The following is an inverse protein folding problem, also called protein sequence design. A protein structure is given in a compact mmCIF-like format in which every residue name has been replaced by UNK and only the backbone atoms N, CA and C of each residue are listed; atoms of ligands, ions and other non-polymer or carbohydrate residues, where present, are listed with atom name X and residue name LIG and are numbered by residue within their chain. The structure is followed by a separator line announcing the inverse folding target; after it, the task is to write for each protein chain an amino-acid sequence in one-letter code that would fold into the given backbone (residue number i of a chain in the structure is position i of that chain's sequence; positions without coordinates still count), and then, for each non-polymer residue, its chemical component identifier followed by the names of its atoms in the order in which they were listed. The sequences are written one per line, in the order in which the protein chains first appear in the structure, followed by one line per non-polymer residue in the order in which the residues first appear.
data_IF_290573906380
#
_entry.id   IF_290573906380
#
_cell.length_a   1.000
_cell.length_b   1.000
_cell.length_c   1.000
_cell.angle_alpha   90.00
_cell.angle_beta   90.00
_cell.angle_gamma   90.00
#
_symmetry.space_group_name_H-M   'P 1'
#
loop_
_entity.id
_entity.type
_entity.pdbx_description
1 polymer ?
#
# COMPACT_ATOMS: atom_id res chain seq x y z
N UNK A 1 2.49 -26.37 -19.09
CA UNK A 1 1.69 -25.52 -19.58
C UNK A 1 2.47 -24.21 -19.78
N UNK A 2 2.69 -23.79 -21.32
CA UNK A 2 3.21 -22.15 -21.63
C UNK A 2 2.50 -21.51 -21.10
N UNK A 3 3.38 -20.83 -20.46
CA UNK A 3 3.26 -18.98 -19.64
C UNK A 3 2.99 -18.24 -21.30
N UNK A 4 2.62 -17.34 -21.27
CA UNK A 4 2.78 -15.89 -22.20
C UNK A 4 3.28 -15.60 -21.99
N UNK A 5 4.45 -15.01 -22.27
CA UNK A 5 5.31 -13.91 -21.93
C UNK A 5 4.67 -12.42 -22.59
N UNK A 6 4.68 -12.03 -20.87
CA UNK A 6 3.63 -10.52 -21.16
C UNK A 6 5.02 -9.37 -21.33
N UNK A 7 5.13 -8.80 -22.20
CA UNK A 7 6.55 -7.70 -22.54
C UNK A 7 5.45 -6.37 -22.38
N UNK A 8 5.98 -6.17 -21.06
CA UNK A 8 5.81 -4.60 -20.86
C UNK A 8 5.26 -4.77 -18.64
N UNK A 9 4.68 -3.42 -17.93
CA UNK A 9 4.61 -3.91 -16.43
C UNK A 9 3.18 -4.26 -17.03
N UNK A 10 2.93 -5.55 -16.11
CA UNK A 10 1.77 -6.11 -16.18
C UNK A 10 0.52 -5.91 -15.32
N UNK A 11 0.73 -4.59 -14.93
CA UNK A 11 0.24 -4.00 -14.12
C UNK A 11 0.62 -2.48 -13.84
N UNK A 12 0.11 -1.50 -13.56
CA UNK A 12 0.19 0.14 -13.10
C UNK A 12 0.00 0.27 -11.40
N UNK A 13 1.25 0.32 -10.78
CA UNK A 13 1.06 0.45 -9.22
C UNK A 13 1.77 1.70 -8.77
N UNK A 14 0.72 2.20 -7.87
CA UNK A 14 0.95 3.76 -7.50
C UNK A 14 0.67 3.81 -5.92
N UNK A 15 1.25 4.31 -5.50
CA UNK A 15 1.43 4.45 -3.86
C UNK A 15 1.82 6.00 -2.76
N UNK A 16 1.30 5.79 -1.73
CA UNK A 16 1.34 6.71 -0.76
C UNK A 16 1.17 6.34 0.29
N UNK A 17 2.08 6.33 1.29
CA UNK A 17 1.99 5.96 2.71
C UNK A 17 1.26 4.14 2.59
N UNK A 18 -0.09 4.12 3.65
CA UNK A 18 -0.15 3.04 4.10
C UNK A 18 -1.32 2.70 2.70
N UNK A 19 -1.26 3.79 1.67
CA UNK A 19 -2.41 3.41 -0.13
C UNK A 19 -1.59 3.17 -0.61
N UNK A 20 -2.10 1.84 -1.71
CA UNK A 20 -1.44 1.66 -2.86
C UNK A 20 -3.17 1.24 -3.93
N UNK A 21 -2.75 1.15 -4.96
CA UNK A 21 -3.82 1.21 -5.92
C UNK A 21 -2.32 0.79 -7.22
N UNK A 22 -3.14 -0.97 -7.40
CA UNK A 22 -2.73 -1.85 -8.47
C UNK A 22 -4.10 -1.36 -9.44
N UNK A 23 -3.81 -1.58 -10.72
CA UNK A 23 -4.72 -1.79 -11.65
C UNK A 23 -3.89 -2.13 -12.77
N UNK A 24 -4.79 -2.38 -14.26
CA UNK A 24 -4.54 -3.20 -15.33
C UNK A 24 -3.56 -2.12 -16.08
N UNK A 25 -2.90 -1.60 -17.14
CA UNK A 25 -2.57 -1.03 -18.00
C UNK A 25 -3.43 -0.72 -18.74
N UNK A 26 -4.60 -0.79 -18.76
CA UNK A 26 -5.78 0.51 -19.00
C UNK A 26 -6.49 0.55 -18.19
N UNK A 27 -6.34 0.83 -16.76
CA UNK A 27 -6.69 1.73 -15.78
C UNK A 27 -7.92 0.54 -15.28
N UNK A 28 -7.92 -0.26 -15.68
CA UNK A 28 -9.31 -1.30 -15.23
C UNK A 28 -9.06 -1.83 -13.99
N UNK A 29 -9.85 -2.34 -12.98
CA UNK A 29 -9.32 -3.46 -11.86
C UNK A 29 -10.00 -4.39 -11.94
N UNK A 30 -9.72 -5.40 -12.19
CA UNK A 30 -10.50 -7.12 -12.38
C UNK A 30 -11.22 -7.56 -10.78
N UNK A 31 -10.05 -7.35 -9.97
CA UNK A 31 -10.92 -7.37 -8.65
C UNK A 31 -10.02 -9.25 -8.77
N UNK A 32 -8.89 -8.99 -9.31
CA UNK A 32 -7.78 -10.24 -9.42
C UNK A 32 -6.95 -10.53 -8.00
N UNK A 33 -6.22 -10.98 -7.77
CA UNK A 33 -5.44 -11.29 -6.78
C UNK A 33 -4.54 -9.97 -6.17
N UNK A 34 -4.06 -9.19 -7.29
CA UNK A 34 -3.26 -8.15 -6.71
C UNK A 34 -3.57 -6.69 -7.45
N UNK A 35 -4.70 -6.78 -7.82
CA UNK A 35 -5.26 -5.33 -8.52
C UNK A 35 -6.63 -4.70 -7.19
N UNK A 36 -6.84 -3.55 -7.22
CA UNK A 36 -7.44 -3.06 -6.73
C UNK A 36 -6.75 -1.77 -6.12
N UNK A 37 -7.79 -0.74 -5.14
CA UNK A 37 -7.49 0.37 -4.04
C UNK A 37 -7.28 -0.65 -2.85
N UNK A 38 -6.11 -0.04 -1.91
CA UNK A 38 -6.41 -0.78 -0.88
C UNK A 38 -5.66 0.10 0.34
N UNK A 39 -5.82 0.14 1.51
CA UNK A 39 -5.66 1.05 2.67
C UNK A 39 -5.57 -0.01 3.71
N UNK A 40 -4.53 0.19 4.63
CA UNK A 40 -4.85 -0.85 5.77
C UNK A 40 -5.18 -2.03 6.14
N UNK A 41 -4.39 -3.06 4.88
CA UNK A 41 -4.67 -4.53 4.85
C UNK A 41 -6.16 -4.47 4.43
N UNK A 42 -6.81 -3.46 3.70
CA UNK A 42 -8.26 -4.12 3.17
C UNK A 42 -7.87 -3.17 1.68
N UNK A 43 -9.04 -3.54 1.08
CA UNK A 43 -9.19 -4.22 -0.35
C UNK A 43 -10.27 -2.65 -0.38
N UNK A 44 -10.44 -1.63 -0.79
CA UNK A 44 -11.57 -1.03 -0.83
C UNK A 44 -12.42 -0.89 -2.13
N UNK A 45 -11.96 -0.74 -3.08
CA UNK A 45 -12.01 -1.32 -4.47
C UNK A 45 -11.46 -2.17 -5.57
N UNK A 46 -12.76 -2.90 -5.79
CA UNK A 46 -12.18 -4.66 -6.21
C UNK A 46 -12.20 -4.35 -7.79
N UNK A 47 -13.26 -3.43 -8.35
CA UNK A 47 -13.97 -3.31 -9.42
C UNK A 47 -13.93 -1.96 -10.28
N UNK A 48 -13.31 -1.74 -11.28
CA UNK A 48 -13.43 0.11 -11.91
C UNK A 48 -13.88 -0.72 -13.59
N UNK A 49 -14.65 -0.02 -14.13
CA UNK A 49 -14.53 0.18 -15.45
C UNK A 49 -14.84 1.69 -15.92
N UNK A 50 -14.34 1.92 -17.14
CA UNK A 50 -15.17 3.22 -17.53
C UNK A 50 -15.16 3.19 -19.25
N UNK A 51 -16.36 3.55 -19.66
CA UNK A 51 -17.30 3.54 -20.38
C UNK A 51 -17.85 4.92 -21.22
N UNK A 52 -17.56 4.76 -22.89
CA UNK A 52 -17.94 5.85 -23.41
C UNK A 52 -19.27 5.19 -24.81
N UNK A 53 -20.57 5.72 -24.31
CA UNK A 53 -21.51 5.00 -25.13
C UNK A 53 -21.59 3.44 -24.62
N UNK A 54 -21.31 3.21 -23.68
CA UNK A 54 -21.44 1.91 -23.20
C UNK A 54 -20.21 0.85 -24.00
N UNK A 55 -19.19 1.61 -24.27
CA UNK A 55 -18.20 0.20 -25.04
C UNK A 55 -16.66 1.34 -24.44
N UNK A 56 -15.50 0.10 -23.99
CA UNK A 56 -14.63 0.93 -23.75
C UNK A 56 -13.59 1.77 -24.61
N UNK A 57 -13.04 2.74 -23.82
CA UNK A 57 -12.09 3.56 -24.74
C UNK A 57 -10.94 2.74 -25.33
N UNK A 58 -10.27 2.69 -26.58
CA UNK A 58 -9.05 2.64 -26.65
C UNK A 58 -8.25 2.94 -26.20
N UNK A 59 -7.32 2.55 -25.47
CA UNK A 59 -6.10 2.82 -24.82
C UNK A 59 -4.51 3.00 -26.01
N UNK A 60 -4.08 4.08 -25.69
CA UNK A 60 -2.98 4.79 -26.60
C UNK A 60 -1.68 4.14 -26.12
N UNK A 61 -1.91 4.84 -24.52
CA UNK A 61 -0.76 4.68 -23.63
C UNK A 61 -1.27 4.72 -22.08
N UNK A 62 -0.10 3.99 -21.11
CA UNK A 62 -0.17 4.55 -19.73
C UNK A 62 1.07 4.24 -19.18
N UNK A 63 0.97 4.96 -18.47
CA UNK A 63 2.49 5.00 -17.71
C UNK A 63 2.69 5.70 -15.82
N UNK A 64 3.21 5.09 -14.89
CA UNK A 64 3.57 6.16 -13.88
C UNK A 64 3.90 7.14 -14.11
N UNK A 65 3.64 8.46 -13.65
CA UNK A 65 4.03 9.99 -13.70
C UNK A 65 4.87 10.03 -12.48
N UNK A 66 4.39 9.54 -11.61
CA UNK A 66 5.34 9.97 -10.06
C UNK A 66 5.05 8.51 -9.29
N UNK A 67 5.65 7.97 -8.28
CA UNK A 67 5.26 7.09 -7.45
C UNK A 67 3.43 7.05 -6.94
N UNK A 68 3.01 7.78 -6.95
CA UNK A 68 1.60 8.37 -6.49
C UNK A 68 0.56 8.82 -7.25
N UNK A 69 1.47 8.55 -8.84
CA UNK A 69 0.16 9.21 -9.80
C UNK A 69 0.21 8.42 -11.39
N UNK A 70 -0.34 8.13 -11.75
CA UNK A 70 -0.67 7.40 -13.59
C UNK A 70 -1.38 8.38 -14.40
N UNK A 71 -0.96 7.76 -15.65
CA UNK A 71 -1.68 8.55 -16.83
C UNK A 71 -2.30 7.98 -17.57
N UNK A 72 -3.29 7.79 -17.97
CA UNK A 72 -4.18 6.87 -18.88
C UNK A 72 -4.83 7.52 -20.36
N UNK A 73 -4.17 7.26 -21.26
CA UNK A 73 -4.46 8.18 -22.77
C UNK A 73 -5.49 7.63 -23.33
N UNK A 74 -6.60 7.57 -23.91
CA UNK A 74 -7.27 6.99 -24.63
C UNK A 74 -7.72 8.08 -25.79
N UNK A 75 -8.58 6.90 -26.90
CA UNK A 75 -8.90 7.43 -27.58
C UNK A 75 -10.69 6.44 -28.09
N UNK A 76 -11.58 7.32 -28.99
CA UNK A 76 -12.51 6.18 -29.01
C UNK A 76 -12.96 5.65 -30.18
N UNK A 77 -13.66 3.98 -30.37
CA UNK A 77 -13.67 3.46 -31.16
C UNK A 77 -14.98 4.54 -31.98
N UNK A 78 -15.13 3.41 -33.23
CA UNK A 78 -16.60 4.41 -34.20
C UNK A 78 -17.48 4.18 -33.04
N UNK A 79 -18.61 5.03 -33.13
CA UNK A 79 -19.88 4.87 -32.63
C UNK A 79 -21.05 5.55 -32.94
N UNK A 80 -22.38 5.53 -32.76
CA UNK A 80 -23.16 6.18 -33.27
C UNK A 80 -23.83 7.57 -31.87
N UNK A 81 -23.98 8.84 -31.96
CA UNK A 81 -24.67 9.24 -31.17
C UNK A 81 -26.06 9.78 -32.13
N UNK A 82 -26.82 11.14 -31.29
CA UNK A 82 -28.12 11.34 -31.70
C UNK A 82 -27.82 11.50 -33.03
N UNK A 83 -26.64 12.28 -33.57
CA UNK A 83 -26.36 13.33 -34.73
C UNK A 83 -26.13 12.39 -35.91
N UNK A 84 -25.51 11.35 -35.45
CA UNK A 84 -25.30 10.46 -36.77
C UNK A 84 -23.76 9.62 -35.95
N UNK A 85 -23.32 9.18 -36.97
CA UNK A 85 -21.68 8.75 -36.76
C UNK A 85 -20.40 9.55 -35.96
N UNK A 86 -19.76 8.95 -35.22
CA UNK A 86 -18.76 9.33 -35.01
C UNK A 86 -17.36 8.44 -34.96
N UNK A 87 -16.29 9.04 -36.24
CA UNK A 87 -15.71 8.13 -36.43
C UNK A 87 -14.46 7.77 -35.27
N UNK A 88 -13.61 7.32 -35.42
CA UNK A 88 -12.51 6.17 -34.50
C UNK A 88 -11.64 7.51 -34.41
N UNK A 89 -11.08 7.65 -32.63
CA UNK A 89 -9.92 8.44 -32.61
C UNK A 89 -10.49 9.90 -33.34
N UNK A 90 -11.65 10.34 -32.86
CA UNK A 90 -12.02 12.08 -33.03
C UNK A 90 -12.22 12.49 -31.49
N UNK A 91 -12.23 11.70 -30.07
CA UNK A 91 -12.29 12.20 -28.99
C UNK A 91 -10.65 11.65 -28.15
N UNK A 92 -10.25 12.93 -28.01
CA UNK A 92 -9.17 12.89 -26.65
C UNK A 92 -9.83 12.37 -25.48
N UNK A 93 -9.06 11.09 -24.77
CA UNK A 93 -9.89 11.07 -23.53
C UNK A 93 -8.33 10.44 -22.25
N UNK A 94 -7.99 11.65 -21.48
CA UNK A 94 -7.08 11.60 -20.40
C UNK A 94 -8.00 11.17 -19.15
N UNK A 95 -7.47 10.30 -18.53
CA UNK A 95 -7.70 9.97 -17.07
C UNK A 95 -6.30 9.92 -16.32
N UNK A 96 -6.42 10.55 -15.38
CA UNK A 96 -4.98 10.83 -14.42
C UNK A 96 -5.57 10.26 -12.63
N UNK A 97 -5.03 9.94 -12.29
CA UNK A 97 -4.97 9.22 -10.87
C UNK A 97 -3.89 9.48 -10.41
N UNK A 98 -4.39 9.84 -8.94
CA UNK A 98 -2.73 10.56 -8.23
C UNK A 98 -3.72 9.92 -6.61
N UNK A 99 -2.71 9.17 -5.73
CA UNK A 99 -2.91 8.52 -4.52
C UNK A 99 -2.51 9.64 -3.74
N UNK A 100 -3.60 9.94 -2.30
CA UNK A 100 -2.88 10.89 -1.71
C UNK A 100 -3.76 10.50 -0.19
N UNK A 101 -4.78 11.21 0.58
CA UNK A 101 -5.81 10.99 1.30
C UNK A 101 -6.48 9.60 0.76
N UNK A 102 -6.55 9.43 -0.33
CA UNK A 102 -7.55 8.52 -1.30
C UNK A 102 -7.18 8.64 -2.16
N UNK A 103 -7.92 7.77 -3.56
CA UNK A 103 -7.50 8.39 -4.63
C UNK A 103 -8.31 9.57 -5.32
N UNK A 104 -7.42 10.61 -6.12
CA UNK A 104 -8.29 11.66 -6.64
C UNK A 104 -8.35 11.43 -8.18
N UNK A 105 -9.31 11.37 -8.88
CA UNK A 105 -9.05 10.93 -10.71
C UNK A 105 -9.26 12.10 -11.28
N UNK A 106 -9.31 12.52 -12.09
CA UNK A 106 -9.30 13.54 -13.00
C UNK A 106 -9.64 12.99 -14.71
N UNK A 107 -10.64 12.75 -15.14
CA UNK A 107 -10.98 12.47 -16.70
C UNK A 107 -11.66 13.54 -17.49
N UNK A 108 -10.64 13.93 -18.43
CA UNK A 108 -11.05 14.89 -19.22
C UNK A 108 -11.22 14.36 -20.77
N UNK A 109 -12.34 14.89 -21.49
CA UNK A 109 -12.77 14.74 -22.60
C UNK A 109 -12.28 15.12 -23.75
N UNK A 110 -11.61 15.81 -24.41
CA UNK A 110 -11.34 16.85 -25.60
C UNK A 110 -12.06 16.02 -26.95
N UNK A 111 -13.15 16.94 -27.93
CA UNK A 111 -13.87 17.14 -28.81
C UNK A 111 -13.20 17.26 -29.98
N UNK A 112 -11.76 16.55 -30.83
CA UNK A 112 -11.73 16.85 -32.12
C UNK A 112 -12.47 16.79 -33.46
N UNK A 113 -13.77 16.04 -33.25
CA UNK A 113 -14.73 15.96 -34.48
C UNK A 113 -14.83 17.64 -34.94
N UNK A 114 -15.36 17.35 -36.28
CA UNK A 114 -15.93 18.54 -36.69
C UNK A 114 -17.40 19.03 -35.91
N UNK A 115 -18.19 18.42 -35.12
CA UNK A 115 -19.24 18.25 -34.99
C UNK A 115 -19.51 18.33 -33.56
N UNK A 116 -20.49 19.20 -32.68
CA UNK A 116 -20.48 18.72 -31.40
C UNK A 116 -20.88 17.13 -31.16
N UNK A 117 -20.70 16.87 -30.27
CA UNK A 117 -20.84 15.27 -29.74
C UNK A 117 -21.26 15.16 -28.54
N UNK A 118 -22.22 13.78 -28.26
CA UNK A 118 -23.18 13.83 -27.69
C UNK A 118 -22.40 12.24 -26.57
N UNK A 119 -21.70 12.57 -25.60
CA UNK A 119 -21.48 11.23 -25.10
C UNK A 119 -22.32 10.86 -23.47
N UNK A 120 -22.57 9.71 -23.41
CA UNK A 120 -23.06 8.69 -22.18
C UNK A 120 -21.23 8.29 -21.63
N UNK A 121 -21.06 9.15 -20.28
CA UNK A 121 -19.93 9.16 -20.10
C UNK A 121 -20.14 7.66 -18.47
N UNK A 122 -19.81 6.72 -18.63
CA UNK A 122 -20.31 5.45 -17.44
C UNK A 122 -19.16 5.08 -16.61
N UNK A 123 -19.00 5.15 -15.20
CA UNK A 123 -18.04 4.72 -14.39
C UNK A 123 -18.36 3.38 -13.45
N UNK A 124 -18.22 2.34 -13.81
CA UNK A 124 -18.37 1.04 -12.40
C UNK A 124 -17.43 0.97 -11.31
N UNK A 125 -17.66 1.16 -9.94
CA UNK A 125 -17.10 0.57 -8.84
C UNK A 125 -17.57 -0.22 -8.30
N UNK A 126 -16.52 -1.21 -8.13
CA UNK A 126 -17.19 -2.28 -6.97
C UNK A 126 -16.32 -2.60 -5.79
N UNK A 127 -17.08 -2.52 -4.77
CA UNK A 127 -16.23 -2.87 -3.79
C UNK A 127 -16.44 -4.04 -2.92
N UNK A 128 -15.61 -4.73 -2.02
CA UNK A 128 -15.46 -6.45 -1.38
C UNK A 128 -15.02 -5.94 -0.28
N UNK A 129 -14.39 -4.81 0.23
CA UNK A 129 -13.96 -5.17 1.63
C UNK A 129 -12.79 -6.50 2.10
N UNK A 130 -12.24 -6.99 0.91
CA UNK A 130 -11.24 -7.91 1.39
C UNK A 130 -10.09 -7.63 1.57
N UNK A 131 -9.93 -8.24 3.14
CA UNK A 131 -8.65 -8.70 3.94
C UNK A 131 -7.69 -9.10 3.04
N UNK A 132 -6.27 -8.58 3.04
CA UNK A 132 -5.31 -8.81 2.51
C UNK A 132 -4.93 -10.39 2.15
N UNK A 133 -4.93 -10.43 3.41
CA UNK A 133 -4.60 -12.14 3.34
C UNK A 133 -5.44 -12.89 2.38
N UNK A 134 -6.80 -12.61 2.18
CA UNK A 134 -7.76 -13.61 1.32
C UNK A 134 -7.27 -13.06 0.26
N UNK A 135 -7.86 -11.73 -0.34
CA UNK A 135 -6.87 -11.57 -1.52
C UNK A 135 -5.77 -12.24 -2.42
N UNK A 136 -4.53 -11.86 -1.20
CA UNK A 136 -3.32 -12.67 -1.79
C UNK A 136 -3.41 -14.17 -1.80
N UNK A 137 -4.50 -15.05 -1.02
CA UNK A 137 -4.38 -16.73 -1.25
C UNK A 137 -5.47 -16.46 -2.47
N UNK A 138 -6.14 -15.58 -2.95
CA UNK A 138 -7.05 -15.63 -4.48
C UNK A 138 -8.88 -16.52 -3.19
N UNK A 139 -8.88 -16.32 -2.24
CA UNK A 139 -9.11 -16.84 -1.36
C UNK A 139 -10.50 -16.30 -0.66
N UNK A 140 -11.36 -15.65 -1.09
CA UNK A 140 -12.55 -14.10 -0.62
C UNK A 140 -13.68 -15.01 -0.12
N UNK A 141 -13.55 -14.43 1.38
CA UNK A 141 -14.38 -15.05 2.24
C UNK A 141 -15.04 -13.88 2.84
N UNK A 142 -16.53 -13.28 2.50
CA UNK A 142 -17.27 -12.61 2.59
C UNK A 142 -17.44 -12.63 4.49
N UNK A 143 -17.43 -11.88 5.53
CA UNK A 143 -17.43 -12.19 6.72
C UNK A 143 -18.51 -11.02 7.09
N UNK A 144 -18.72 -10.48 6.69
CA UNK A 144 -19.59 -9.02 7.29
C UNK A 144 -20.45 -8.93 6.54
N UNK A 145 -21.00 -7.49 6.59
CA UNK A 145 -22.53 -6.73 5.34
C UNK A 145 -22.14 -5.71 4.95
N UNK A 146 -22.19 -5.53 3.63
CA UNK A 146 -21.65 -4.23 2.63
C UNK A 146 -22.79 -3.77 2.45
N UNK A 147 -22.97 -2.63 2.82
CA UNK A 147 -23.90 -1.32 2.50
C UNK A 147 -23.55 -0.63 1.76
N UNK A 148 -24.24 -0.16 0.39
CA UNK A 148 -24.23 1.04 -0.55
C UNK A 148 -25.06 1.85 -0.66
N UNK A 149 -24.83 3.06 -0.54
CA UNK A 149 -25.94 4.20 -0.25
C UNK A 149 -25.48 5.68 -0.90
N UNK A 150 -26.55 5.94 -2.51
CA UNK A 150 -26.30 7.08 -3.38
C UNK A 150 -26.83 8.29 -2.45
N UNK A 151 -26.21 9.56 -2.26
CA UNK A 151 -26.31 10.74 -1.70
C UNK A 151 -26.22 11.68 -2.93
N UNK A 152 -27.74 11.66 -3.32
CA UNK A 152 -27.90 12.36 -4.73
C UNK A 152 -27.56 14.32 -4.63
N UNK A 153 -27.65 14.67 -3.31
CA UNK A 153 -27.05 16.38 -2.94
C UNK A 153 -26.39 16.31 -2.97
N UNK A 154 -25.39 15.31 -2.50
CA UNK A 154 -23.83 15.37 -2.83
C UNK A 154 -22.94 14.93 -3.72
N UNK A 155 -23.38 14.51 -4.49
CA UNK A 155 -22.67 13.80 -5.50
C UNK A 155 -22.12 12.44 -5.14
N UNK A 156 -22.33 11.89 -3.56
CA UNK A 156 -21.44 10.66 -3.28
C UNK A 156 -22.00 9.55 -3.54
N UNK A 157 -21.34 8.55 -3.37
CA UNK A 157 -21.82 7.48 -3.15
C UNK A 157 -20.90 6.39 -2.16
N UNK A 158 -21.62 6.21 -1.41
CA UNK A 158 -21.01 5.13 0.06
C UNK A 158 -21.09 4.20 0.36
N UNK A 159 -19.73 3.38 0.58
CA UNK A 159 -20.24 1.92 0.68
C UNK A 159 -19.47 1.64 1.98
N UNK A 160 -20.74 0.90 2.93
CA UNK A 160 -20.04 0.63 4.13
C UNK A 160 -19.53 -0.73 4.56
N UNK A 161 -18.90 -1.34 5.10
CA UNK A 161 -18.78 -2.88 5.55
C UNK A 161 -18.75 -3.01 6.93
N UNK A 162 -19.14 -3.48 7.84
CA UNK A 162 -19.43 -4.25 9.18
C UNK A 162 -19.24 -4.99 9.65
N UNK A 163 -18.25 -5.85 10.12
CA UNK A 163 -18.46 -6.89 10.76
C UNK A 163 -17.91 -6.80 12.12
N UNK A 164 -19.23 -6.96 13.19
CA UNK A 164 -18.39 -6.45 14.52
C UNK A 164 -18.39 -5.28 14.90
N UNK A 165 -16.97 -4.99 15.82
CA UNK A 165 -16.16 -4.12 15.87
C UNK A 165 -15.70 -3.38 14.77
N UNK A 166 -15.21 -3.81 13.64
CA UNK A 166 -14.30 -4.06 12.10
C UNK A 166 -15.25 -3.30 11.13
N UNK A 167 -15.46 -2.05 10.89
CA UNK A 167 -15.75 -1.00 9.75
C UNK A 167 -15.03 -0.24 8.93
N UNK A 168 -15.55 -0.19 8.00
CA UNK A 168 -14.77 0.43 6.54
C UNK A 168 -15.62 1.48 6.12
N UNK A 169 -15.63 2.11 5.62
CA UNK A 169 -16.45 2.96 4.78
C UNK A 169 -15.44 3.45 3.65
N UNK A 170 -16.28 3.23 2.23
CA UNK A 170 -15.70 4.21 1.22
C UNK A 170 -16.35 5.12 0.46
N UNK A 171 -16.04 6.45 0.43
CA UNK A 171 -16.86 7.67 -0.32
C UNK A 171 -16.11 7.76 -1.50
N UNK A 172 -17.14 7.18 -2.98
CA UNK A 172 -16.61 8.10 -3.88
C UNK A 172 -17.62 9.16 -4.32
N UNK A 173 -17.25 10.44 -4.12
CA UNK A 173 -17.29 11.76 -4.23
C UNK A 173 -17.23 12.08 -5.86
N UNK A 174 -18.35 13.05 -6.44
CA UNK A 174 -17.73 13.98 -7.66
C UNK A 174 -17.49 15.16 -7.08
N UNK A 175 -16.46 15.79 -7.17
CA UNK A 175 -16.22 17.14 -6.78
C UNK A 175 -16.62 18.23 -7.39
N UNK A 176 -16.27 17.93 -8.80
CA UNK A 176 -16.58 18.83 -9.54
C UNK A 176 -16.87 18.03 -11.30
N UNK A 177 -17.75 18.36 -11.86
CA UNK A 177 -17.92 17.88 -12.91
C UNK A 177 -18.57 19.24 -14.17
N UNK A 178 -18.31 18.86 -15.39
CA UNK A 178 -19.10 20.03 -16.50
C UNK A 178 -20.52 19.74 -17.05
N UNK A 179 -21.08 18.31 -16.42
CA UNK A 179 -22.18 17.82 -16.47
C UNK A 179 -23.02 17.24 -15.27
N UNK A 180 -23.86 17.36 -14.83
CA UNK A 180 -24.98 16.70 -13.71
C UNK A 180 -24.41 15.21 -13.92
N UNK A 181 -24.30 14.30 -12.25
CA UNK A 181 -23.91 13.36 -12.13
C UNK A 181 -24.92 12.46 -11.85
N UNK A 182 -25.09 11.20 -12.37
CA UNK A 182 -26.30 10.26 -11.80
C UNK A 182 -26.14 9.19 -11.42
N UNK A 183 -26.62 8.45 -10.92
CA UNK A 183 -26.65 6.81 -10.20
C UNK A 183 -27.46 6.04 -10.52
N UNK A 184 -26.70 5.26 -11.46
CA UNK A 184 -28.00 4.34 -11.98
C UNK A 184 -27.63 2.69 -12.29
N UNK A 185 -27.95 1.82 -11.79
CA UNK A 185 -27.46 0.85 -12.62
C UNK A 185 -26.06 0.18 -12.42
N UNK A 186 -25.93 0.49 -10.80
CA UNK A 186 -24.49 0.28 -10.77
C UNK A 186 -23.46 1.18 -11.10
N UNK A 187 -23.20 1.93 -11.49
CA UNK A 187 -22.68 3.28 -12.62
C UNK A 187 -23.19 4.61 -11.77
N UNK A 188 -21.97 5.08 -11.98
CA UNK A 188 -21.88 6.64 -12.26
C UNK A 188 -21.93 7.31 -13.62
N UNK A 189 -23.17 8.06 -13.78
CA UNK A 189 -23.40 8.09 -15.07
C UNK A 189 -23.06 10.02 -15.43
N UNK A 190 -22.58 10.77 -16.39
CA UNK A 190 -22.63 11.45 -17.00
C UNK A 190 -23.20 11.67 -18.41
N UNK A 191 -23.63 12.66 -18.58
CA UNK A 191 -24.33 13.14 -20.26
C UNK A 191 -23.77 14.16 -20.53
N UNK A 192 -22.84 14.55 -21.26
CA UNK A 192 -22.56 15.39 -22.21
C UNK A 192 -22.58 15.89 -23.53
N UNK A 193 -22.51 16.93 -23.88
CA UNK A 193 -22.49 17.36 -25.14
C UNK A 193 -21.29 18.55 -25.51
N UNK A 194 -19.90 17.67 -26.43
CA UNK A 194 -18.94 18.40 -26.22
C UNK A 194 -19.10 18.93 -27.91
N UNK A 195 -18.55 20.49 -27.84
CA UNK A 195 -18.78 21.52 -29.09
C UNK A 195 -17.42 20.93 -29.53
N UNK A 196 -17.17 21.15 -31.03
CA UNK A 196 -15.51 20.77 -31.79
C UNK A 196 -14.46 22.41 -31.29
N UNK A 197 -13.55 21.40 -30.16
CA UNK A 197 -12.70 21.47 -29.66
C UNK A 197 -12.57 21.97 -28.32
N UNK A 198 -13.83 21.67 -27.80
CA UNK A 198 -14.07 21.77 -26.47
C UNK A 198 -13.81 20.58 -25.81
N UNK A 199 -13.78 20.60 -24.14
CA UNK A 199 -13.38 20.02 -23.24
C UNK A 199 -14.33 19.41 -22.36
N UNK A 200 -14.65 18.60 -22.05
CA UNK A 200 -15.69 18.39 -20.68
C UNK A 200 -14.41 17.62 -19.55
N UNK A 201 -14.73 17.76 -18.58
CA UNK A 201 -14.42 17.34 -17.63
C UNK A 201 -14.88 16.86 -16.19
N UNK A 202 -14.75 16.09 -15.37
CA UNK A 202 -14.99 15.61 -14.18
C UNK A 202 -13.54 15.36 -13.22
N UNK A 203 -13.89 15.45 -11.75
CA UNK A 203 -12.71 15.38 -11.10
C UNK A 203 -13.82 14.39 -10.16
N UNK A 204 -13.12 13.00 -9.59
CA UNK A 204 -13.78 12.40 -9.01
C UNK A 204 -12.58 11.65 -7.83
N UNK A 205 -13.22 11.61 -6.56
CA UNK A 205 -12.56 11.19 -5.31
C UNK A 205 -12.69 10.10 -4.66
N UNK A 206 -12.08 9.09 -4.30
CA UNK A 206 -12.41 7.78 -3.27
C UNK A 206 -11.31 8.13 -2.41
N UNK A 207 -12.68 7.90 -1.51
CA UNK A 207 -12.01 8.06 0.13
C UNK A 207 -11.92 7.25 0.68
N UNK A 208 -11.04 6.37 1.74
CA UNK A 208 -10.80 5.69 2.54
C UNK A 208 -11.51 6.34 3.71
N UNK A 209 -12.12 5.65 4.85
CA UNK A 209 -12.52 6.24 6.21
C UNK A 209 -12.61 4.96 7.14
N UNK A 210 -12.00 5.24 8.21
CA UNK A 210 -10.96 3.99 9.64
C UNK A 210 -11.77 4.56 10.11
N UNK A 211 -12.64 3.97 10.81
CA UNK A 211 -13.50 4.13 12.73
C UNK A 211 -14.74 3.93 12.37
N UNK A 212 -15.34 3.98 13.51
CA UNK A 212 -16.74 3.92 13.71
C UNK A 212 -18.07 5.14 12.78
N UNK A 213 -18.39 4.53 12.25
CA UNK A 213 -19.76 4.97 11.50
C UNK A 213 -20.27 6.14 11.41
N UNK A 214 -20.04 7.16 10.87
CA UNK A 214 -20.29 8.75 11.58
C UNK A 214 -19.21 9.29 12.47
N UNK A 215 -18.59 8.94 12.62
CA UNK A 215 -17.18 9.44 14.12
C UNK A 215 -16.42 9.76 13.27
N UNK A 216 -15.71 9.51 11.89
CA UNK A 216 -14.46 10.18 11.32
C UNK A 216 -14.74 11.34 10.46
N UNK A 217 -13.87 12.43 11.03
CA UNK A 217 -13.80 13.76 10.89
C UNK A 217 -13.04 13.43 9.39
N UNK A 218 -13.68 13.58 7.86
CA UNK A 218 -12.86 13.74 6.74
C UNK A 218 -12.04 15.14 7.19
N UNK A 219 -10.92 14.33 6.54
CA UNK A 219 -10.14 15.27 6.32
C UNK A 219 -10.20 15.67 4.37
N UNK A 220 -10.48 17.03 3.99
CA UNK A 220 -10.55 16.82 2.80
C UNK A 220 -9.11 16.69 1.84
N UNK A 221 -9.54 16.23 0.57
CA UNK A 221 -7.98 16.01 0.11
C UNK A 221 -7.88 17.96 -0.13
N UNK A 222 -6.47 17.62 0.02
CA UNK A 222 -5.99 19.32 -0.36
C UNK A 222 -5.47 19.26 -2.04
N UNK A 223 -5.38 18.14 -2.95
CA UNK A 223 -5.49 17.85 -4.19
C UNK A 223 -6.55 18.94 -5.05
N UNK A 224 -5.54 19.82 -6.22
CA UNK A 224 -6.71 20.38 -7.04
C UNK A 224 -6.67 19.21 -7.99
N UNK A 225 -7.97 19.55 -8.72
CA UNK A 225 -8.08 19.09 -10.10
C UNK A 225 -7.01 18.93 -10.90
N UNK A 226 -6.48 17.82 -11.76
CA UNK A 226 -5.13 18.06 -12.97
C UNK A 226 -4.01 17.73 -11.69
N UNK A 227 -4.15 17.40 -10.23
CA UNK A 227 -3.36 17.74 -9.44
C UNK A 227 -1.84 16.55 -9.99
N UNK A 228 -2.16 15.83 -11.32
CA UNK A 228 -1.01 14.71 -11.16
C UNK A 228 -0.01 15.57 -11.64
N UNK A 229 0.17 16.42 -12.43
CA UNK A 229 1.50 17.55 -12.78
C UNK A 229 1.86 18.17 -11.72
N UNK A 230 1.05 18.14 -10.55
CA UNK A 230 0.94 19.39 -9.17
C UNK A 230 2.47 18.92 -8.56
N UNK A 231 3.41 19.99 -8.39
CA UNK A 231 3.74 19.77 -7.21
C UNK A 231 3.59 18.89 -6.16
N UNK A 232 4.36 17.95 -5.44
CA UNK A 232 3.80 17.38 -3.63
C UNK A 232 3.38 18.22 -2.99
N UNK A 233 2.18 18.34 -2.51
CA UNK A 233 1.90 19.03 -1.10
C UNK A 233 3.04 19.38 0.17
N UNK A 234 2.97 20.32 -0.03
CA UNK A 234 4.39 20.69 1.15
C UNK A 234 4.35 20.43 2.69
N UNK A 235 3.28 20.35 3.03
CA UNK A 235 2.74 19.42 4.38
C UNK A 235 4.03 18.01 4.35
N UNK A 236 4.48 17.67 3.59
CA UNK A 236 5.39 16.43 3.70
C UNK A 236 6.78 16.50 3.59
N UNK A 237 7.86 16.87 4.35
CA UNK A 237 8.97 17.05 4.20
C UNK A 237 9.48 15.66 3.04
N UNK A 238 9.83 16.29 1.94
CA UNK A 238 10.81 15.05 1.48
C UNK A 238 12.30 14.47 1.86
N UNK A 239 12.42 13.22 2.33
CA UNK A 239 13.66 13.02 2.48
C UNK A 239 14.76 13.78 1.97
N UNK A 240 15.61 14.42 2.47
CA UNK A 240 16.90 14.91 1.99
C UNK A 240 17.04 13.76 1.18
N UNK A 241 17.68 14.48 -0.19
CA UNK A 241 17.89 13.45 -1.31
C UNK A 241 19.64 14.11 -1.68
N UNK A 242 20.48 12.66 -0.64
CA UNK A 242 21.85 12.15 -1.07
C UNK A 242 21.37 12.17 -2.54
N UNK A 243 22.59 13.15 -2.85
CA UNK A 243 23.16 13.25 -4.64
C UNK A 243 24.39 12.30 -4.85
N UNK A 244 24.54 11.50 -5.97
CA UNK A 244 25.68 10.70 -6.14
C UNK A 244 26.64 11.88 -7.21
N UNK A 245 27.72 12.48 -7.16
CA UNK A 245 28.15 12.47 -8.22
C UNK A 245 29.16 11.66 -9.02
N UNK A 246 28.38 11.10 -10.21
CA UNK A 246 29.54 10.62 -11.04
C UNK A 246 29.61 10.67 -12.72
N UNK A 247 30.85 10.43 -13.50
CA UNK A 247 30.24 10.65 -14.77
C UNK A 247 29.49 9.40 -15.70
N UNK A 248 29.34 7.99 -15.05
CA UNK A 248 28.29 6.93 -15.15
C UNK A 248 26.92 7.30 -15.09
N UNK A 249 26.26 7.44 -16.04
CA UNK A 249 24.62 8.34 -16.31
C UNK A 249 23.93 7.20 -15.92
N UNK A 250 24.16 6.12 -16.09
CA UNK A 250 23.70 4.95 -15.33
C UNK A 250 23.26 4.83 -14.04
N UNK A 251 24.73 4.79 -13.32
CA UNK A 251 24.21 5.25 -11.73
C UNK A 251 23.79 6.26 -11.26
N UNK A 252 24.36 7.61 -12.15
CA UNK A 252 23.25 8.01 -11.91
C UNK A 252 21.55 8.18 -11.89
N UNK A 253 21.58 7.60 -12.89
CA UNK A 253 19.79 7.52 -12.47
C UNK A 253 19.07 6.18 -11.56
N UNK A 254 19.84 5.25 -11.58
CA UNK A 254 19.46 4.10 -10.58
C UNK A 254 19.57 4.46 -9.14
N UNK A 255 20.37 5.44 -8.51
CA UNK A 255 20.62 6.21 -7.33
C UNK A 255 19.65 6.76 -7.47
N UNK A 256 19.00 8.11 -7.92
CA UNK A 256 18.09 9.25 -8.50
C UNK A 256 16.63 8.31 -8.63
N UNK A 257 16.92 7.30 -9.12
CA UNK A 257 15.63 6.20 -8.67
C UNK A 257 15.16 4.95 -7.04
N UNK A 258 16.07 5.11 -6.79
CA UNK A 258 16.79 4.33 -5.32
C UNK A 258 16.13 5.02 -4.34
N UNK A 259 16.55 6.30 -4.56
CA UNK A 259 16.02 7.46 -3.51
C UNK A 259 14.48 7.67 -3.52
N UNK A 260 13.74 7.72 -5.00
CA UNK A 260 12.17 8.09 -4.99
C UNK A 260 11.78 7.10 -4.66
N UNK A 261 12.11 5.30 -4.74
CA UNK A 261 11.53 4.25 -4.32
C UNK A 261 11.45 4.09 -3.08
N UNK A 262 12.34 4.49 -2.31
CA UNK A 262 12.80 4.55 -0.55
C UNK A 262 11.80 5.69 -0.37
N UNK A 263 11.48 7.00 -0.85
CA UNK A 263 10.44 8.18 -0.58
C UNK A 263 9.20 7.24 -0.76
N UNK A 264 8.99 6.36 -1.63
CA UNK A 264 7.77 5.76 -2.10
C UNK A 264 7.03 5.25 -1.08
N UNK A 265 8.09 4.19 -0.19
CA UNK A 265 8.06 3.49 0.38
C UNK A 265 7.60 3.81 1.96
N UNK A 266 7.86 5.05 2.36
CA UNK A 266 7.84 5.56 3.56
C UNK A 266 6.17 5.84 4.41
N UNK A 267 6.51 5.43 5.56
CA UNK A 267 5.05 5.16 6.43
C UNK A 267 5.25 6.06 7.05
N UNK A 268 4.35 6.62 7.18
CA UNK A 268 4.05 8.12 8.07
C UNK A 268 2.89 7.37 9.38
N UNK A 269 2.98 7.19 10.67
CA UNK A 269 2.13 7.24 11.75
C UNK A 269 1.77 8.20 12.52
N UNK A 270 0.06 8.96 12.27
CA UNK A 270 -0.34 9.80 12.68
C UNK A 270 -0.69 9.67 14.32
N UNK A 271 -0.21 8.76 14.97
CA UNK A 271 -0.05 8.28 16.12
C UNK A 271 1.02 8.37 16.71
N UNK A 272 2.38 8.54 16.14
CA UNK A 272 3.71 9.61 16.53
C UNK A 272 3.61 10.92 16.50
N UNK A 273 4.50 11.60 16.77
CA UNK A 273 4.95 12.58 16.67
C UNK A 273 5.46 12.83 15.22
N UNK A 274 5.42 14.24 14.64
CA UNK A 274 5.26 14.99 12.95
C UNK A 274 6.94 14.22 12.78
N UNK A 275 7.01 13.52 11.63
CA UNK A 275 8.76 13.08 11.34
C UNK A 275 9.27 11.56 11.96
N UNK A 276 8.36 11.08 12.55
CA UNK A 276 8.73 9.32 12.96
C UNK A 276 8.21 8.61 11.18
N UNK A 277 9.61 8.36 10.87
CA UNK A 277 9.25 7.41 9.12
C UNK A 277 10.01 6.30 8.99
N UNK A 278 9.22 5.44 8.78
CA UNK A 278 9.94 4.23 8.98
C UNK A 278 9.79 3.20 7.63
N UNK A 279 10.48 3.15 6.68
CA UNK A 279 10.43 2.17 5.47
C UNK A 279 9.04 1.21 5.56
N UNK A 280 8.18 0.55 4.61
CA UNK A 280 7.04 -0.35 4.20
C UNK A 280 7.93 -1.78 3.87
N UNK A 281 8.04 -2.84 3.98
CA UNK A 281 8.03 -3.64 3.26
C UNK A 281 8.37 -3.96 2.00
N UNK A 282 6.96 -3.51 1.36
CA UNK A 282 7.24 -3.69 -0.20
C UNK A 282 5.70 -3.56 -0.93
N UNK A 283 5.24 -2.95 -1.58
CA UNK A 283 4.17 -3.08 -2.69
C UNK A 283 4.07 -4.38 -3.50
N UNK A 284 2.66 -4.58 -3.32
CA UNK A 284 1.30 -4.55 -2.61
C UNK A 284 1.44 -5.43 -1.10
N UNK A 285 1.96 -6.72 -0.99
CA UNK A 285 1.48 -6.99 0.15
C UNK A 285 1.88 -7.03 1.34
N UNK A 286 2.81 -6.42 1.40
CA UNK A 286 3.60 -5.89 2.45
C UNK A 286 4.39 -4.44 2.85
N UNK A 287 3.16 -3.47 2.51
CA UNK A 287 2.58 -1.97 2.87
C UNK A 287 2.41 -1.34 4.23
N UNK A 288 3.40 -1.94 5.50
CA UNK A 288 2.66 -2.02 6.77
C UNK A 288 4.24 -2.53 7.49
N UNK A 289 3.87 -2.19 8.09
CA UNK A 289 5.14 -2.65 9.83
C UNK A 289 6.28 -3.96 9.91
N UNK A 290 7.37 -4.10 9.19
CA UNK A 290 7.83 -5.39 9.62
C UNK A 290 8.95 -4.92 10.33
N UNK A 291 9.23 -6.17 11.39
CA UNK A 291 10.54 -5.86 11.96
C UNK A 291 11.78 -5.74 11.56
N UNK A 292 12.16 -7.09 10.77
CA UNK A 292 12.98 -7.06 10.15
C UNK A 292 13.73 -6.38 8.99
N UNK A 293 12.87 -6.13 8.28
CA UNK A 293 12.66 -5.37 7.26
C UNK A 293 12.80 -3.73 7.29
N UNK A 294 11.81 -3.20 8.10
CA UNK A 294 12.41 -2.33 8.55
C UNK A 294 13.74 -1.78 9.37
N UNK A 295 14.07 -2.42 10.44
CA UNK A 295 15.56 -2.75 10.53
C UNK A 295 17.13 -2.58 9.63
N UNK A 296 16.54 -3.62 8.46
CA UNK A 296 17.68 -4.14 7.40
C UNK A 296 17.70 -2.93 6.52
N UNK A 297 16.64 -2.19 6.02
CA UNK A 297 16.67 -1.29 4.99
C UNK A 297 17.43 0.19 6.08
N UNK A 298 16.72 0.10 7.09
CA UNK A 298 17.63 1.20 8.02
C UNK A 298 18.69 1.72 8.24
N UNK A 299 19.39 0.12 8.39
CA UNK A 299 20.98 -0.53 8.32
C UNK A 299 21.32 -0.08 7.27
N UNK A 300 20.76 -0.46 6.02
CA UNK A 300 21.53 -0.50 4.62
C UNK A 300 20.94 1.37 4.55
N UNK A 301 20.11 2.19 4.50
CA UNK A 301 20.28 3.52 4.19
C UNK A 301 20.60 4.23 5.15
N UNK A 302 21.45 4.19 6.70
CA UNK A 302 21.80 4.93 7.62
C UNK A 302 22.96 6.05 7.18
N UNK A 303 23.28 5.35 6.03
CA UNK A 303 24.64 6.73 5.37
C UNK A 303 24.00 7.83 4.85
N UNK A 304 22.79 7.93 3.93
CA UNK A 304 22.17 8.87 3.74
C UNK A 304 20.49 9.46 4.24
N UNK A 305 20.14 8.02 5.30
CA UNK A 305 18.40 8.41 5.83
C UNK A 305 18.53 8.17 6.94
N UNK A 306 19.23 8.27 8.08
CA UNK A 306 19.15 7.72 9.41
C UNK A 306 18.35 8.00 10.36
N UNK A 307 16.88 8.97 9.65
CA UNK A 307 15.46 8.77 10.10
C UNK A 307 15.33 7.81 10.11
N UNK A 308 15.32 6.90 9.14
CA UNK A 308 14.89 5.53 8.69
C UNK A 308 15.11 4.97 10.33
N UNK A 309 16.35 4.64 10.66
CA UNK A 309 17.04 4.00 11.72
C UNK A 309 16.40 4.72 13.10
N UNK A 310 16.08 5.58 13.39
CA UNK A 310 15.33 6.39 14.22
C UNK A 310 14.07 6.14 14.57
N UNK A 311 13.12 6.52 13.19
CA UNK A 311 11.94 6.16 13.21
C UNK A 311 11.66 4.55 14.01
N UNK A 312 12.59 3.06 13.16
CA UNK A 312 12.55 1.98 13.16
C UNK A 312 12.93 1.61 14.68
N UNK A 313 13.67 2.32 15.34
CA UNK A 313 13.96 1.88 16.86
C UNK A 313 12.91 2.87 17.47
N UNK A 314 12.55 3.66 17.53
CA UNK A 314 11.29 3.96 18.25
C UNK A 314 9.66 3.64 17.84
N UNK A 315 9.78 3.22 16.94
CA UNK A 315 8.24 2.64 16.71
C UNK A 315 8.09 1.02 17.57
N UNK A 316 9.39 0.36 17.07
CA UNK A 316 9.85 -0.79 17.17
C UNK A 316 9.83 -1.10 18.92
N UNK A 317 11.01 -0.47 19.34
CA UNK A 317 10.67 -0.49 20.86
C UNK A 317 9.98 0.11 21.78
N UNK A 318 8.68 1.07 21.37
CA UNK A 318 7.14 0.99 21.81
C UNK A 318 6.30 0.00 22.14
N UNK A 319 6.61 -0.96 20.90
CA UNK A 319 5.98 -2.25 20.87
C UNK A 319 6.41 -3.54 20.93
N UNK A 320 7.80 -3.52 21.79
CA UNK A 320 8.48 -4.41 22.37
C UNK A 320 7.82 -5.29 23.61
N UNK A 321 8.02 -6.23 23.34
CA UNK A 321 7.33 -7.55 24.46
C UNK A 321 7.03 -7.26 25.61
N UNK A 322 6.53 -7.13 26.41
CA UNK A 322 6.45 -7.09 28.11
C UNK A 322 5.90 -8.08 28.78
N UNK A 323 5.29 -8.85 28.05
CA UNK A 323 4.62 -10.01 28.49
C UNK A 323 4.43 -11.37 27.73
N UNK A 324 4.34 -12.67 28.30
CA UNK A 324 4.03 -13.92 26.97
C UNK A 324 3.16 -14.33 27.08
N UNK A 325 2.77 -14.22 25.33
CA UNK A 325 1.86 -14.63 25.14
C UNK A 325 1.86 -15.58 23.66
N UNK A 326 1.45 -16.84 23.88
CA UNK A 326 1.88 -18.41 23.31
C UNK A 326 1.11 -17.74 21.68
N UNK A 327 0.19 -16.97 21.91
CA UNK A 327 -0.64 -17.41 20.75
C UNK A 327 0.08 -16.46 19.81
N UNK A 328 0.85 -15.04 20.07
CA UNK A 328 1.22 -14.32 19.20
C UNK A 328 2.83 -14.42 18.97
N UNK A 329 3.47 -15.72 19.25
CA UNK A 329 4.79 -15.90 19.86
C UNK A 329 5.87 -14.86 20.26
N UNK A 330 4.77 -13.87 21.42
CA UNK A 330 5.05 -13.15 22.00
C UNK A 330 5.82 -13.54 23.73
N UNK A 331 7.19 -13.10 23.90
CA UNK A 331 8.34 -13.65 24.82
C UNK A 331 8.72 -12.08 25.21
N UNK A 332 8.28 -11.89 26.72
CA UNK A 332 8.92 -10.28 27.23
C UNK A 332 10.93 -9.80 26.42
N UNK A 333 10.59 -8.81 25.77
CA UNK A 333 11.75 -8.27 25.67
C UNK A 333 11.64 -8.54 23.96
N UNK A 334 11.55 -9.15 23.51
CA UNK A 334 11.25 -9.64 21.84
C UNK A 334 10.47 -8.30 21.21
N UNK A 335 10.92 -8.34 19.86
CA UNK A 335 10.40 -7.25 19.27
C UNK A 335 9.72 -8.00 18.03
N UNK A 336 8.65 -6.89 17.53
CA UNK A 336 7.52 -7.32 16.87
C UNK A 336 8.30 -7.78 15.06
N UNK A 337 7.40 -8.91 14.71
CA UNK A 337 7.90 -9.38 13.50
C UNK A 337 6.72 -8.50 12.51
N UNK A 338 5.54 -8.27 12.45
CA UNK A 338 4.89 -7.97 11.54
C UNK A 338 3.60 -7.25 12.27
N UNK A 339 2.74 -5.96 11.81
CA UNK A 339 1.75 -5.15 12.35
C UNK A 339 0.40 -5.27 11.56
N UNK A 340 -0.67 -5.58 11.62
CA UNK A 340 -1.59 -5.41 10.41
C UNK A 340 -2.68 -4.83 10.92
N UNK A 341 -3.94 -4.36 10.08
CA UNK A 341 -4.76 -3.64 10.24
C UNK A 341 -5.97 -3.96 9.57
N UNK A 342 -5.62 -5.33 8.81
CA UNK A 342 -7.24 -5.67 8.17
C UNK A 342 -8.04 -6.24 9.36
N UNK A 343 -8.91 -7.13 8.95
CA UNK A 343 -10.29 -7.69 9.51
C UNK A 343 -9.96 -8.73 10.13
N UNK A 344 -9.20 -9.44 9.36
CA UNK A 344 -8.53 -10.91 10.34
C UNK A 344 -7.86 -10.49 11.41
N UNK A 345 -6.93 -9.59 11.10
CA UNK A 345 -6.15 -9.07 12.38
C UNK A 345 -7.08 -8.40 13.99
N UNK A 346 -7.66 -7.19 13.66
CA UNK A 346 -8.76 -6.61 13.80
C UNK A 346 -9.45 -7.16 14.82
N UNK A 347 -10.33 -8.68 14.30
CA UNK A 347 -11.11 -9.47 14.84
C UNK A 347 -10.45 -10.68 15.71
N UNK A 348 -9.05 -10.75 15.47
CA UNK A 348 -7.95 -11.82 16.79
C UNK A 348 -8.36 -13.30 15.54
N UNK A 349 -8.78 -13.07 14.29
CA UNK A 349 -8.87 -14.42 13.64
C UNK A 349 -7.25 -14.73 13.61
N UNK A 350 -6.23 -13.44 13.23
CA UNK A 350 -4.93 -14.16 13.30
C UNK A 350 -3.98 -13.28 13.97
N UNK A 351 -3.47 -13.88 14.28
CA UNK A 351 -2.46 -12.99 15.57
C UNK A 351 -1.70 -12.26 15.30
N UNK A 352 -2.11 -11.46 14.08
CA UNK A 352 -1.38 -9.81 13.58
C UNK A 352 -1.25 -8.69 14.10
N UNK A 353 -1.84 -8.54 15.35
CA UNK A 353 -1.86 -7.00 15.87
C UNK A 353 -0.87 -6.71 17.47
N UNK A 354 0.04 -6.41 17.41
CA UNK A 354 1.37 -7.10 16.96
C UNK A 354 1.61 -8.72 16.60
N UNK A 355 2.47 -9.34 15.96
CA UNK A 355 2.40 -10.51 16.16
C UNK A 355 4.10 -10.67 16.00
N UNK A 356 4.88 -11.73 16.60
CA UNK A 356 6.05 -11.61 17.29
C UNK A 356 7.22 -12.82 17.02
N UNK A 357 6.04 -13.63 15.62
CA UNK A 357 7.08 -14.79 14.90
C UNK A 357 8.07 -14.63 14.61
N UNK A 358 9.59 -13.96 14.91
CA UNK A 358 10.58 -13.62 14.39
C UNK A 358 11.78 -13.78 15.14
N UNK A 359 12.37 -14.09 14.99
CA UNK A 359 14.19 -14.27 15.74
C UNK A 359 15.04 -13.25 16.26
N UNK A 360 15.20 -12.95 14.92
CA UNK A 360 16.24 -12.17 13.39
C UNK A 360 15.91 -10.17 14.58
N UNK A 361 14.51 -10.38 14.27
CA UNK A 361 14.32 -8.90 14.61
C UNK A 361 15.08 -8.21 15.93
N UNK A 362 14.89 -8.91 16.93
CA UNK A 362 15.12 -8.67 18.33
C UNK A 362 16.61 -8.62 18.34
N UNK A 363 17.18 -9.28 17.47
CA UNK A 363 18.79 -8.75 17.81
C UNK A 363 19.45 -7.42 16.68
N UNK A 364 18.53 -7.72 15.55
CA UNK A 364 18.78 -6.63 14.46
C UNK A 364 18.65 -5.03 15.56
N UNK A 365 17.62 -5.36 15.87
CA UNK A 365 17.53 -4.04 17.05
C UNK A 365 18.39 -3.64 17.59
N UNK A 366 19.07 -4.03 18.39
CA UNK A 366 20.14 -3.90 19.08
C UNK A 366 21.49 -3.54 18.19
N UNK A 367 21.87 -4.17 17.00
CA UNK A 367 22.57 -3.20 15.72
C UNK A 367 22.61 -2.22 15.26
N UNK A 368 21.54 -2.11 14.75
CA UNK A 368 20.75 -0.86 14.24
C UNK A 368 20.72 0.27 15.19
N UNK A 369 20.42 -0.10 16.48
CA UNK A 369 20.54 1.16 17.78
C UNK A 369 22.33 1.33 17.38
N UNK A 370 23.05 0.32 17.66
CA UNK A 370 24.78 0.63 17.72
C UNK A 370 25.03 1.07 16.31
N UNK A 371 24.99 0.85 15.14
CA UNK A 371 24.80 1.64 13.86
C UNK A 371 24.87 2.60 14.06
N UNK A 372 23.57 3.24 14.61
CA UNK A 372 22.78 4.90 14.22
C UNK A 372 23.23 5.43 15.48
N UNK A 373 24.09 5.01 16.50
CA UNK A 373 24.93 5.80 17.45
C UNK A 373 26.41 6.23 16.90
N UNK A 374 26.82 4.98 16.43
CA UNK A 374 28.00 5.01 15.47
C UNK A 374 27.82 6.58 14.51
N UNK A 375 26.96 6.18 13.57
CA UNK A 375 27.07 7.11 12.51
C UNK A 375 26.95 8.74 12.68
N UNK A 376 26.07 8.56 13.98
CA UNK A 376 25.35 10.28 14.74
C UNK A 376 26.50 10.71 16.05
N UNK A 377 27.52 9.82 16.16
CA UNK A 377 28.07 10.19 17.41
C UNK A 377 27.34 10.59 18.64
N UNK A 378 26.20 10.56 18.67
CA UNK A 378 25.03 11.03 19.96
C UNK A 378 24.63 10.32 20.98
N UNK A 379 25.21 10.26 22.35
CA UNK A 379 24.81 9.13 23.74
C UNK A 379 23.55 9.24 23.49
N UNK A 380 22.80 10.72 23.18
CA UNK A 380 21.43 10.42 23.94
C UNK A 380 20.45 9.68 23.12
N UNK A 381 21.10 8.79 22.15
CA UNK A 381 20.44 7.59 21.50
C UNK A 381 20.13 6.64 22.10
N UNK A 382 21.78 6.66 22.92
CA UNK A 382 22.00 5.22 23.60
C UNK A 382 20.79 5.11 24.48
N UNK A 383 20.96 5.90 25.72
CA UNK A 383 19.92 6.13 26.67
C UNK A 383 18.87 6.44 26.76
N UNK A 384 18.37 6.68 25.35
CA UNK A 384 16.98 6.74 25.49
C UNK A 384 16.61 5.17 24.89
N UNK A 385 16.98 4.81 24.47
CA UNK A 385 16.53 3.28 24.03
C UNK A 385 17.53 1.92 24.69
N UNK A 386 18.18 2.30 25.77
CA UNK A 386 18.89 1.41 26.49
C UNK A 386 18.15 0.06 27.03
N UNK A 387 17.06 0.46 27.94
CA UNK A 387 16.17 -0.53 28.25
C UNK A 387 15.14 -1.39 27.16
N UNK A 388 15.32 -0.80 26.24
CA UNK A 388 15.15 -2.03 25.07
C UNK A 388 16.36 -2.38 24.50
N UNK A 389 17.29 -2.55 24.54
CA UNK A 389 18.65 -2.92 24.03
C UNK A 389 18.41 -4.37 25.26
N UNK A 390 18.42 -3.49 26.48
CA UNK A 390 18.63 -5.04 27.65
C UNK A 390 17.57 -5.98 27.64
N UNK A 391 16.52 -5.40 27.54
CA UNK A 391 15.15 -6.32 27.46
C UNK A 391 15.46 -7.39 25.94
N UNK A 392 15.91 -6.51 24.72
CA UNK A 392 16.49 -7.08 23.98
C UNK A 392 17.73 -8.53 24.40
N UNK A 393 18.53 -8.32 24.69
CA UNK A 393 19.68 -8.84 24.91
C UNK A 393 19.02 -9.98 26.24
N UNK A 394 18.17 -9.67 27.02
CA UNK A 394 17.94 -10.96 27.85
C UNK A 394 17.23 -11.60 27.21
N UNK A 395 16.20 -10.97 26.16
CA UNK A 395 15.71 -12.05 25.83
C UNK A 395 16.18 -12.85 24.73
N UNK A 396 16.96 -12.73 24.18
CA UNK A 396 18.52 -13.25 23.37
C UNK A 396 18.95 -14.62 24.03
N UNK A 397 19.43 -14.19 25.44
CA UNK A 397 20.06 -15.28 26.46
C UNK A 397 19.15 -15.73 27.34
N UNK A 398 17.58 -15.84 27.41
CA UNK A 398 16.80 -16.44 28.00
C UNK A 398 16.07 -17.52 26.85
N UNK A 399 15.25 -16.96 25.78
CA UNK A 399 14.66 -17.60 25.00
C UNK A 399 15.28 -17.79 23.69
N UNK A 400 15.97 -17.39 23.32
CA UNK A 400 16.75 -17.19 21.68
C UNK A 400 17.90 -18.85 21.86
N UNK A 401 18.51 -19.47 22.80
CA UNK A 401 19.09 -20.72 23.10
C UNK A 401 17.98 -21.74 23.78
N UNK A 402 16.95 -22.50 23.25
CA UNK A 402 16.22 -23.58 23.68
C UNK A 402 16.62 -24.58 24.21
N UNK A 403 17.56 -25.65 24.23
CA UNK A 403 18.36 -26.82 23.98
C UNK A 403 19.36 -26.60 24.89
N UNK A 404 20.18 -25.26 24.97
CA UNK A 404 20.56 -25.08 25.52
C UNK A 404 22.20 -25.48 25.39
N UNK A 405 22.33 -25.50 23.80
CA UNK A 405 23.82 -26.06 23.02
C UNK A 405 24.35 -24.76 22.53
N UNK A 406 24.04 -24.19 22.82
CA UNK A 406 25.09 -22.34 23.10
C UNK A 406 24.18 -22.01 21.55
N UNK A 407 23.54 -22.21 20.38
CA UNK A 407 23.25 -21.66 19.38
C UNK A 407 21.77 -21.19 19.85
N UNK A 408 21.47 -20.03 18.85
CA UNK A 408 20.52 -19.59 18.29
C UNK A 408 19.08 -20.38 17.95
N UNK A 409 18.33 -20.48 18.27
CA UNK A 409 17.15 -21.04 17.26
C UNK A 409 15.61 -20.51 17.74
N UNK A 410 14.89 -21.24 16.32
CA UNK A 410 13.66 -20.60 16.99
C UNK A 410 12.44 -21.67 17.02
N UNK A 411 10.87 -21.25 17.20
CA UNK A 411 9.93 -22.18 17.49
C UNK A 411 8.90 -21.47 17.48
N UNK A 412 7.71 -21.79 16.93
CA UNK A 412 6.93 -21.13 16.93
C UNK A 412 6.10 -22.22 18.14
N UNK A 413 5.19 -20.90 18.89
CA UNK A 413 4.06 -21.50 19.78
C UNK A 413 2.91 -21.38 19.24
N UNK A 414 2.14 -20.30 18.13
CA UNK A 414 1.45 -20.10 18.29
C UNK A 414 0.59 -20.84 17.02
N UNK A 415 -0.84 -21.45 16.85
CA UNK A 415 -1.35 -22.47 16.46
C UNK A 415 -1.89 -21.57 14.54
N UNK A 416 -1.28 -20.13 14.44
CA UNK A 416 -1.52 -19.72 13.21
C UNK A 416 -0.55 -19.13 13.20
N UNK A 417 0.78 -19.30 13.51
CA UNK A 417 2.01 -18.42 13.39
C UNK A 417 2.84 -19.04 11.93
N UNK A 418 3.99 -18.14 12.17
CA UNK A 418 4.80 -18.62 10.98
C UNK A 418 5.68 -19.63 11.64
N UNK A 419 5.77 -20.81 10.51
CA UNK A 419 6.82 -21.90 10.70
C UNK A 419 8.40 -21.73 10.92
N UNK A 420 8.72 -20.76 10.20
CA UNK A 420 10.21 -20.19 9.52
C UNK A 420 10.38 -18.88 10.58
N UNK A 421 11.15 -18.28 11.23
CA UNK A 421 10.91 -17.06 11.99
C UNK A 421 12.66 -16.57 12.00
N UNK A 422 13.58 -16.80 10.49
CA UNK A 422 14.56 -16.30 10.21
C UNK A 422 14.45 -15.55 8.99
N UNK A 423 15.23 -15.00 8.30
CA UNK A 423 15.08 -14.45 7.08
C UNK A 423 14.30 -14.88 6.05
N UNK A 424 14.51 -16.49 5.92
CA UNK A 424 13.88 -17.24 5.03
C UNK A 424 12.91 -18.08 6.05
N UNK A 425 11.56 -16.79 5.54
CA UNK A 425 10.37 -17.26 6.52
C UNK A 425 9.18 -17.95 5.92
N UNK A 426 8.96 -18.42 4.31
CA UNK A 426 8.33 -18.95 4.03
C UNK A 426 8.07 -20.22 4.15
N UNK A 427 7.11 -21.08 4.39
CA UNK A 427 6.74 -22.15 4.96
C UNK A 427 7.48 -23.55 4.89
N UNK A 428 8.20 -23.76 3.24
CA UNK A 428 8.74 -24.02 3.10
C UNK A 428 10.26 -24.05 2.68
N UNK A 429 10.41 -22.92 3.29
CA UNK A 429 12.26 -22.43 3.17
C UNK A 429 13.36 -23.15 3.31
N UNK A 430 13.00 -23.85 4.48
CA UNK A 430 14.20 -24.78 5.39
C UNK A 430 13.81 -25.84 5.48
N UNK A 431 14.42 -26.98 4.34
CA UNK A 431 13.78 -28.40 4.25
C UNK A 431 15.46 -29.01 4.05
N UNK A 432 15.26 -30.37 4.84
CA UNK A 432 15.70 -31.50 4.35
C UNK A 432 16.28 -31.54 3.45
N UNK A 433 17.20 -33.15 3.38
CA UNK A 433 18.24 -33.13 1.57
C UNK A 433 17.23 -34.28 0.95
N UNK A 434 16.48 -34.53 1.90
CA UNK A 434 15.17 -35.16 1.34
C UNK A 434 13.70 -34.52 0.59
N UNK A 435 13.55 -33.25 1.31
CA UNK A 435 13.16 -32.13 1.05
C UNK A 435 11.76 -32.06 1.83
N UNK A 436 11.93 -32.78 3.03
CA UNK A 436 10.87 -32.77 4.55
C UNK A 436 11.33 -31.59 4.83
N UNK A 437 10.15 -30.65 5.70
CA UNK A 437 10.59 -29.51 6.60
C UNK A 437 11.25 -30.01 7.40
N UNK A 438 12.58 -29.32 8.07
CA UNK A 438 13.14 -29.38 8.85
C UNK A 438 12.47 -29.27 10.07
N UNK A 439 12.73 -30.37 11.23
CA UNK A 439 12.09 -30.06 12.55
C UNK A 439 12.70 -28.95 13.49
N UNK A 440 11.12 -28.62 14.10
CA UNK A 440 11.72 -27.43 15.04
C UNK A 440 12.10 -27.83 16.34
N UNK A 441 12.67 -27.21 17.37
CA UNK A 441 13.68 -26.12 17.29
C UNK A 441 14.61 -25.80 15.50
N UNK A 442 14.56 -24.39 15.11
CA UNK A 442 15.30 -24.86 13.70
C UNK A 442 16.71 -23.33 14.09
N UNK A 443 18.18 -23.77 14.50
CA UNK A 443 18.98 -22.80 13.89
C UNK A 443 19.50 -22.75 12.80
N UNK A 444 19.90 -21.10 12.27
CA UNK A 444 20.07 -20.35 10.92
C UNK A 444 21.61 -20.10 11.53
N UNK A 445 22.18 -19.92 10.49
CA UNK A 445 23.30 -19.55 10.40
C UNK A 445 23.72 -17.77 10.62
N UNK A 446 22.29 -17.30 9.64
CA UNK A 446 22.29 -15.54 10.12
C UNK A 446 22.08 -15.52 11.42
N UNK A 447 21.56 -16.42 12.15
CA UNK A 447 21.17 -15.66 13.23
C UNK A 447 22.04 -15.77 14.50
N UNK A 448 22.80 -16.71 14.29
CA UNK A 448 24.50 -17.12 15.13
C UNK A 448 25.16 -15.59 15.17
N UNK A 449 24.92 -15.37 13.31
CA UNK A 449 25.99 -14.09 13.12
C UNK A 449 25.23 -12.63 13.23
N UNK A 450 23.97 -12.59 13.76
CA UNK A 450 23.53 -11.37 14.35
C UNK A 450 23.74 -11.50 16.28
N UNK A 451 23.86 -12.43 17.05
CA UNK A 451 24.07 -12.67 18.24
C UNK A 451 25.52 -12.95 18.22
#
# INVERSE_FOLDING_TARGET
MTFPVQVGPASITINRDDRFLVCQPDGRILGGIDDGFFTRDTRLISGYDLRINGRRPLLLNSAPIQFFSARFEYSNEPFLDDVGPVDRQTLSIRLDRTVDEGVHEDLDIVNYARRPVRLTIEIAIDSDFADIFDVRKDAFVRRGQINTRWFRSRGELRTTYINGPFTRELVVAVEKADSPIQYANGRLVFVARIVPKGVWHACVKWLPLTGAVGTVRRRPSTLPCNAVDAPRPADRPRLPMVGIETPNWTVRRTWDQAVRDLDALRLEDPTFERNVVIPAAGVPWFVTLFGRDTLTVSMQAISGYPEFAAGALRRLGAMQATADDPERDMEPGKIPHEVRHGELAQLGILPFQPYYGTHDATALYVIVLSYLYQWLGDESILRRYLDNAEAAIRWIDRYGDRDRDGLQEYSTRSSHGYYNQGWKDAGEAIVEADGTLAALPIGTCELQGYV
#
